data_IF_889784465424
#
_entry.id   IF_889784465424
#
_cell.length_a   1.000
_cell.length_b   1.000
_cell.length_c   1.000
_cell.angle_alpha   90.00
_cell.angle_beta   90.00
_cell.angle_gamma   90.00
#
_symmetry.space_group_name_H-M   'P 1'
#
loop_
_entity.id
_entity.type
_entity.pdbx_description
1 polymer ?
#
# COMPACT_ATOMS: atom_id res chain seq x y z
N UNK A 1 17.45 -0.15 5.77
CA UNK A 1 16.14 -0.97 5.63
C UNK A 1 15.04 0.14 6.75
N UNK A 2 13.47 -0.02 5.61
CA UNK A 2 13.04 1.30 6.11
C UNK A 2 11.89 0.58 6.69
N UNK A 3 10.92 1.15 7.28
CA UNK A 3 9.47 0.92 8.00
C UNK A 3 8.26 1.83 8.08
N UNK A 4 7.43 2.06 7.41
CA UNK A 4 5.85 2.90 7.76
C UNK A 4 5.09 2.29 7.92
N UNK A 5 4.16 2.80 9.40
CA UNK A 5 2.83 1.97 9.30
C UNK A 5 1.87 2.80 8.55
N UNK A 6 0.70 2.00 7.92
CA UNK A 6 -0.20 3.29 7.22
C UNK A 6 -1.49 2.72 7.94
N UNK A 7 -2.13 3.91 7.89
CA UNK A 7 -3.61 4.19 8.73
C UNK A 7 -4.33 3.11 9.34
N UNK A 8 -3.87 3.37 10.88
CA UNK A 8 -4.51 2.29 12.04
C UNK A 8 -5.97 2.34 12.26
N UNK A 9 -6.33 3.56 12.18
CA UNK A 9 -7.65 3.67 13.24
C UNK A 9 -8.93 3.80 12.22
N UNK A 10 -9.55 3.28 11.53
CA UNK A 10 -10.85 3.34 11.58
C UNK A 10 -11.59 1.87 10.72
N UNK A 11 -12.74 2.31 11.28
CA UNK A 11 -14.01 0.97 11.02
C UNK A 11 -13.79 0.12 9.65
N UNK A 12 -13.36 0.78 8.35
CA UNK A 12 -13.24 0.03 7.19
C UNK A 12 -11.74 0.32 6.80
N UNK A 13 -10.78 -0.97 7.22
CA UNK A 13 -9.25 -0.42 7.33
C UNK A 13 -8.72 -0.58 5.89
N UNK A 14 -7.68 0.11 4.73
CA UNK A 14 -7.04 0.12 3.96
C UNK A 14 -6.81 -1.40 4.03
N UNK A 15 -6.64 -2.67 2.99
CA UNK A 15 -6.69 -3.90 3.02
C UNK A 15 -5.87 -3.77 1.71
N UNK A 16 -4.57 -5.11 1.90
CA UNK A 16 -3.79 -5.68 1.04
C UNK A 16 -5.53 -6.22 -0.01
N UNK A 17 -5.30 -5.42 -1.60
CA UNK A 17 -6.08 -5.59 -2.50
C UNK A 17 -5.74 -6.77 -3.32
N UNK A 18 -4.44 -7.33 -3.59
CA UNK A 18 -4.04 -7.83 -4.88
C UNK A 18 -4.25 -9.32 -4.26
N UNK A 19 -4.50 -10.00 -5.58
CA UNK A 19 -4.22 -11.89 -5.77
C UNK A 19 -3.13 -12.52 -5.24
N UNK A 20 -2.05 -11.68 -5.28
CA UNK A 20 -0.76 -12.36 -5.81
C UNK A 20 -0.06 -12.32 -4.29
N UNK A 21 -0.54 -12.52 -3.04
CA UNK A 21 -0.05 -12.30 -1.61
C UNK A 21 0.91 -13.64 -0.87
N UNK A 22 1.79 -13.78 -0.42
CA UNK A 22 2.93 -14.54 0.05
C UNK A 22 2.58 -14.60 1.21
N UNK A 23 2.53 -16.00 2.45
CA UNK A 23 3.16 -15.69 3.66
C UNK A 23 4.85 -15.17 3.91
N UNK A 24 4.96 -15.32 5.43
CA UNK A 24 6.05 -14.48 5.77
C UNK A 24 7.65 -15.44 5.36
N UNK A 25 7.24 -16.37 4.90
CA UNK A 25 8.21 -17.59 4.58
C UNK A 25 9.08 -16.97 3.45
N UNK A 26 8.56 -15.82 2.63
CA UNK A 26 9.00 -15.30 1.46
C UNK A 26 9.34 -13.77 1.93
N UNK A 27 9.43 -13.53 2.89
CA UNK A 27 10.06 -12.07 3.32
C UNK A 27 11.58 -11.82 3.92
N UNK A 28 12.18 -11.18 3.62
CA UNK A 28 13.54 -11.13 4.46
C UNK A 28 13.45 -11.08 5.68
N UNK A 29 14.15 -12.09 6.65
CA UNK A 29 14.45 -12.16 8.13
C UNK A 29 13.92 -10.85 8.77
N UNK A 30 14.97 -9.91 8.31
CA UNK A 30 14.75 -8.51 9.13
C UNK A 30 13.52 -7.94 8.92
N UNK A 31 12.59 -8.23 7.81
CA UNK A 31 11.45 -7.97 7.52
C UNK A 31 10.38 -8.72 8.27
N UNK A 32 10.57 -10.10 8.11
CA UNK A 32 9.76 -10.79 9.23
C UNK A 32 9.68 -10.79 10.07
N UNK A 33 10.57 -10.52 11.13
CA UNK A 33 11.30 -10.43 12.50
C UNK A 33 10.53 -8.91 12.59
N UNK A 34 10.49 -7.77 11.99
CA UNK A 34 9.77 -6.44 12.31
C UNK A 34 8.27 -6.68 11.81
N UNK A 35 7.54 -7.38 10.48
CA UNK A 35 6.47 -7.73 11.06
C UNK A 35 5.67 -8.48 11.82
N UNK A 36 6.55 -9.07 12.20
CA UNK A 36 5.81 -10.09 13.58
C UNK A 36 5.55 -9.40 14.82
N UNK A 37 6.46 -8.51 15.23
CA UNK A 37 6.22 -7.26 16.09
C UNK A 37 5.40 -6.02 15.80
N UNK A 38 4.72 -6.07 14.92
CA UNK A 38 3.71 -4.85 14.18
C UNK A 38 2.61 -5.64 15.13
N UNK A 39 1.54 -4.92 15.50
CA UNK A 39 0.18 -5.11 16.10
C UNK A 39 -0.77 -5.98 14.83
N UNK A 40 -1.05 -6.94 15.20
CA UNK A 40 -1.89 -7.44 14.37
C UNK A 40 -3.10 -6.60 13.47
N UNK A 41 -3.44 -6.79 12.10
CA UNK A 41 -4.66 -6.01 11.47
C UNK A 41 -3.48 -4.17 11.27
N UNK A 42 -2.70 -4.07 11.92
CA UNK A 42 -1.62 -2.90 11.11
C UNK A 42 -1.37 -3.32 9.87
N UNK A 43 -1.34 -2.19 8.60
CA UNK A 43 -0.56 -2.59 7.31
C UNK A 43 0.59 -1.90 7.43
N UNK A 44 1.03 -2.34 6.62
CA UNK A 44 2.70 -1.72 7.25
C UNK A 44 3.36 -1.74 5.93
N UNK A 45 3.95 -0.70 5.48
CA UNK A 45 4.56 -0.60 4.26
C UNK A 45 6.18 -0.73 4.57
N UNK A 46 7.24 -1.33 3.60
CA UNK A 46 8.62 -1.62 3.85
C UNK A 46 9.14 -1.39 2.66
N UNK A 47 11.11 -0.88 2.90
CA UNK A 47 11.52 -1.03 2.24
C UNK A 47 12.97 -1.81 2.58
N UNK A 48 13.38 -2.92 1.62
CA UNK A 48 14.55 -3.63 1.97
C UNK A 48 15.80 -3.11 0.37
N UNK A 49 15.76 -2.19 0.33
CA UNK A 49 16.49 -2.20 -0.88
C UNK A 49 18.04 -2.20 -1.14
N UNK A 50 18.42 -3.15 0.17
CA UNK A 50 19.65 -3.40 -0.13
C UNK A 50 19.37 -5.05 -0.82
N UNK A 51 18.23 -5.86 -0.62
CA UNK A 51 17.28 -7.35 -1.45
C UNK A 51 17.05 -6.47 -2.96
N UNK A 52 16.82 -5.19 -2.61
CA UNK A 52 16.17 -4.66 -4.21
C UNK A 52 14.78 -5.25 -4.19
N UNK A 53 13.87 -4.79 -2.61
CA UNK A 53 12.90 -5.19 -2.44
C UNK A 53 11.93 -3.90 -2.22
N UNK A 54 10.74 -3.95 -2.34
CA UNK A 54 9.75 -3.42 -1.37
C UNK A 54 8.44 -3.80 -1.62
N UNK A 55 7.46 -3.55 0.01
CA UNK A 55 6.17 -4.34 0.11
C UNK A 55 4.97 -3.99 1.32
N UNK A 56 4.21 -4.88 1.37
CA UNK A 56 3.18 -4.30 1.97
C UNK A 56 2.78 -5.80 2.51
N UNK A 57 2.48 -5.74 4.26
CA UNK A 57 2.31 -6.51 4.94
C UNK A 57 1.30 -6.14 5.61
N UNK A 58 0.15 -7.04 5.83
CA UNK A 58 -0.94 -7.16 6.81
C UNK A 58 -1.62 -8.52 6.95
N UNK A 59 -1.93 -8.71 8.40
CA UNK A 59 -1.82 -10.06 8.64
C UNK A 59 -1.49 -11.61 8.09
N UNK A 60 -0.11 -11.00 8.56
CA UNK A 60 0.33 -12.31 7.49
C UNK A 60 0.38 -13.00 6.08
N UNK A 61 0.00 -11.84 5.48
CA UNK A 61 0.14 -11.60 4.03
C UNK A 61 0.74 -10.36 3.60
N UNK A 62 2.03 -10.75 2.59
CA UNK A 62 2.56 -9.80 1.93
C UNK A 62 2.70 -9.73 0.45
N UNK A 63 2.57 -8.71 0.53
CA UNK A 63 3.11 -7.96 -1.31
C UNK A 63 4.39 -8.01 -1.36
N UNK A 64 4.94 -8.20 -2.57
CA UNK A 64 6.24 -8.14 -2.35
C UNK A 64 6.69 -8.03 -3.51
N UNK A 65 7.36 -6.58 -3.96
CA UNK A 65 7.46 -6.07 -5.70
C UNK A 65 9.26 -5.84 -5.19
N UNK A 66 9.41 -6.27 -7.00
CA UNK A 66 10.87 -5.50 -6.94
C UNK A 66 11.11 -4.42 -7.24
N UNK A 67 12.83 -3.95 -6.68
CA UNK A 67 13.02 -2.22 -6.93
C UNK A 67 13.35 -2.45 -8.57
N UNK A 68 13.72 -1.15 -9.06
CA UNK A 68 12.48 0.12 -8.81
C UNK A 68 11.43 -0.19 -9.15
N UNK A 69 11.49 0.58 -8.58
CA UNK A 69 9.31 0.78 -9.17
C UNK A 69 9.40 2.54 -9.88
N UNK A 70 8.45 1.58 -10.95
CA UNK A 70 8.43 2.65 -12.03
C UNK A 70 7.38 4.32 -11.65
N UNK A 71 6.38 3.87 -10.53
CA UNK A 71 5.71 5.01 -10.12
C UNK A 71 5.16 4.33 -9.21
N UNK A 72 4.16 5.52 -8.48
CA UNK A 72 2.96 4.95 -7.30
C UNK A 72 2.32 6.26 -7.40
N UNK A 73 1.20 5.59 -6.83
CA UNK A 73 -0.40 6.72 -7.09
C UNK A 73 -0.86 6.81 -5.71
N UNK A 74 -2.22 7.40 -5.21
CA UNK A 74 -3.44 7.42 -4.36
C UNK A 74 -4.21 7.55 -5.44
N UNK A 75 -5.19 6.45 -5.97
CA UNK A 75 -6.32 6.72 -6.88
C UNK A 75 -7.31 6.67 -5.72
N UNK A 76 -8.96 7.85 -6.11
CA UNK A 76 -9.73 8.48 -5.35
C UNK A 76 -10.88 8.00 -6.64
N UNK A 77 -11.77 7.69 -6.01
CA UNK A 77 -13.43 7.55 -6.72
C UNK A 77 -14.34 7.59 -5.35
N UNK A 78 -14.52 9.03 -5.70
CA UNK A 78 -15.77 9.58 -5.15
C UNK A 78 -16.86 8.96 -4.68
N UNK A 79 -17.73 8.63 -3.65
CA UNK A 79 -19.06 8.17 -3.98
C UNK A 79 -20.32 8.61 -4.61
N UNK A 80 -21.34 8.53 -5.89
CA UNK A 80 -21.79 8.57 -6.58
C UNK A 80 -23.43 7.71 -6.89
N UNK A 81 -23.24 7.00 -7.40
CA UNK A 81 -23.99 5.53 -7.51
C UNK A 81 -23.15 4.30 -6.29
N UNK A 82 -21.90 4.19 -6.95
CA UNK A 82 -21.12 3.29 -5.84
C UNK A 82 -20.73 3.72 -4.85
N UNK A 83 -20.06 2.39 -4.13
CA UNK A 83 -19.86 3.25 -2.64
C UNK A 83 -18.39 3.80 -2.71
N UNK A 84 -17.82 4.27 -4.11
CA UNK A 84 -16.35 4.78 -3.78
C UNK A 84 -14.90 3.75 -3.46
N UNK A 85 -14.31 4.82 -3.79
CA UNK A 85 -13.09 3.50 -3.29
C UNK A 85 -11.94 4.88 -2.90
N UNK A 86 -10.87 4.41 -2.14
CA UNK A 86 -9.43 5.01 -2.21
C UNK A 86 -8.59 3.82 -2.14
N UNK A 87 -7.39 3.97 -2.71
CA UNK A 87 -6.63 2.95 -3.28
C UNK A 87 -5.28 3.39 -3.57
N UNK A 88 -3.90 2.64 -2.76
CA UNK A 88 -2.69 2.74 -3.28
C UNK A 88 -2.28 1.55 -4.28
N UNK A 89 -1.93 2.69 -5.34
CA UNK A 89 -1.55 1.72 -6.33
C UNK A 89 0.21 1.97 -6.91
N UNK A 90 0.75 0.86 -7.46
CA UNK A 90 1.98 1.16 -7.51
C UNK A 90 2.48 0.21 -9.20
N UNK A 91 3.20 1.11 -9.73
CA UNK A 91 3.81 0.75 -11.38
C UNK A 91 5.43 0.17 -10.87
N UNK A 92 5.62 -1.15 -11.80
CA UNK A 92 6.44 -1.72 -11.97
C UNK A 92 6.74 -2.09 -13.16
N UNK A 93 7.99 -2.13 -13.84
CA UNK A 93 8.66 -2.37 -15.41
C UNK A 93 7.48 -3.64 -15.75
N UNK A 94 7.61 -4.55 -15.08
CA UNK A 94 7.47 -6.24 -15.60
C UNK A 94 5.72 -6.34 -15.38
N UNK A 95 5.36 -5.85 -14.36
CA UNK A 95 3.76 -6.04 -13.87
C UNK A 95 3.31 -4.89 -14.58
N UNK A 96 3.74 -3.96 -14.89
CA UNK A 96 2.78 -2.38 -15.38
C UNK A 96 1.81 -2.04 -13.68
N UNK A 97 0.92 -1.85 -13.07
CA UNK A 97 0.15 -0.81 -12.57
C UNK A 97 -0.71 -1.97 -11.80
N UNK A 98 -0.40 -2.21 -10.03
CA UNK A 98 -0.89 -3.01 -9.57
C UNK A 98 -1.69 -2.34 -8.17
N UNK A 99 -2.95 -2.61 -7.77
CA UNK A 99 -3.28 -1.57 -6.57
C UNK A 99 -2.82 -2.66 -5.51
N UNK A 100 -2.17 -2.00 -4.63
CA UNK A 100 -1.46 -3.02 -3.68
C UNK A 100 -2.48 -2.77 -2.61
N UNK A 101 -3.00 -1.26 -2.31
CA UNK A 101 -3.82 -1.04 -1.29
C UNK A 101 -5.44 -0.77 -1.55
N UNK A 102 -6.24 -0.92 -0.95
CA UNK A 102 -7.50 -0.66 -1.12
C UNK A 102 -8.39 -0.36 -0.17
N UNK A 103 -9.50 0.38 0.05
CA UNK A 103 -10.75 0.06 0.63
C UNK A 103 -12.25 -0.01 -0.05
N UNK A 104 -12.84 -0.66 0.24
CA UNK A 104 -13.89 -1.15 -1.33
C UNK A 104 -15.03 0.13 -0.82
N UNK A 105 -14.89 0.93 0.12
CA UNK A 105 -16.11 1.99 0.07
C UNK A 105 -14.75 3.51 0.07
N UNK A 106 -15.13 4.23 -0.21
CA UNK A 106 -14.22 5.66 -0.08
C UNK A 106 -14.57 6.52 0.88
N UNK A 107 -13.39 6.76 2.09
CA UNK A 107 -13.75 7.41 3.29
C UNK A 107 -12.48 8.31 3.22
N UNK A 108 -13.40 9.67 3.75
CA UNK A 108 -12.35 11.11 3.66
C UNK A 108 -11.18 10.70 4.38
N UNK A 109 -11.35 10.04 5.83
CA UNK A 109 -10.25 9.99 6.53
C UNK A 109 -9.23 8.76 6.37
N UNK A 110 -9.33 7.64 5.13
CA UNK A 110 -8.22 6.83 4.79
C UNK A 110 -7.55 7.54 3.78
N UNK A 111 -8.10 8.63 2.94
CA UNK A 111 -7.64 9.63 1.87
C UNK A 111 -6.58 10.68 2.85
N UNK A 112 -7.57 11.25 3.61
CA UNK A 112 -6.34 12.05 4.98
C UNK A 112 -5.12 11.25 5.47
N UNK A 113 -5.29 10.01 5.84
CA UNK A 113 -4.22 9.39 6.20
C UNK A 113 -3.17 9.62 5.31
N UNK A 114 -3.41 8.72 4.20
CA UNK A 114 -2.82 8.12 3.48
C UNK A 114 -2.09 9.81 2.70
N UNK A 115 -2.53 10.67 2.63
CA UNK A 115 -1.92 12.11 1.81
C UNK A 115 -0.90 12.37 3.26
N UNK A 116 -1.51 12.15 4.69
CA UNK A 116 -0.23 12.94 5.15
C UNK A 116 0.66 12.16 5.26
N UNK A 117 0.90 11.01 4.95
CA UNK A 117 2.45 10.22 4.64
C UNK A 117 2.68 10.38 3.23
N UNK A 118 1.78 10.87 2.65
CA UNK A 118 2.28 10.57 1.08
C UNK A 118 4.04 10.90 0.75
N UNK A 119 4.74 12.08 1.58
CA UNK A 119 6.43 12.48 1.24
C UNK A 119 6.86 10.75 1.54
N UNK A 120 6.57 10.76 3.11
CA UNK A 120 7.22 9.43 3.38
C UNK A 120 6.90 8.04 2.52
N UNK A 121 5.91 7.75 1.99
CA UNK A 121 5.59 6.83 0.99
C UNK A 121 6.48 7.09 -0.39
N UNK A 122 6.60 8.09 -0.56
CA UNK A 122 7.66 8.51 -1.76
C UNK A 122 8.95 7.85 -1.74
N UNK A 123 9.19 9.02 -0.40
CA UNK A 123 10.79 8.07 0.12
C UNK A 123 11.14 6.79 0.27
N UNK A 124 10.13 6.41 0.72
CA UNK A 124 10.23 4.82 1.32
C UNK A 124 10.01 3.74 0.07
N UNK A 125 8.99 4.36 -1.27
CA UNK A 125 9.14 3.47 -2.52
C UNK A 125 10.20 3.95 -3.30
N UNK A 126 10.81 5.47 -3.43
CA UNK A 126 11.73 5.83 -4.15
C UNK A 126 11.38 6.06 -5.39
N UNK A 127 10.26 6.50 -5.63
CA UNK A 127 9.18 7.03 -6.59
C UNK A 127 8.54 8.04 -6.24
N UNK A 128 8.14 9.01 -6.93
CA UNK A 128 6.86 10.08 -6.70
C UNK A 128 5.77 9.64 -6.49
N UNK A 129 5.15 9.31 -5.68
CA UNK A 129 3.37 9.01 -5.15
C UNK A 129 2.55 9.96 -5.95
N UNK A 130 1.88 9.85 -7.09
CA UNK A 130 0.97 11.11 -7.50
C UNK A 130 -0.48 10.70 -6.54
N UNK A 131 -1.58 11.94 -6.78
CA UNK A 131 -2.76 11.79 -6.49
C UNK A 131 -3.69 11.27 -7.56
N UNK A 132 -4.28 10.88 -7.45
CA UNK A 132 -5.28 10.98 -9.33
C UNK A 132 -6.73 10.60 -8.48
N UNK A 133 -7.87 11.48 -9.10
CA UNK A 133 -9.14 11.08 -9.07
C UNK A 133 -9.75 10.86 -10.32
N UNK A 134 -10.00 9.22 -10.27
CA UNK A 134 -10.10 8.55 -11.40
C UNK A 134 -11.98 8.85 -11.39
N UNK A 135 -12.80 9.87 -10.98
CA UNK A 135 -13.57 10.66 -11.39
C UNK A 135 -15.44 9.70 -10.71
N UNK A 136 -15.95 9.65 -11.37
CA UNK A 136 -17.49 9.52 -11.54
C UNK A 136 -17.71 7.73 -12.43
N UNK A 137 -18.15 7.14 -11.37
CA UNK A 137 -18.74 6.07 -12.61
C UNK A 137 -20.11 6.25 -12.72
N UNK A 138 -21.07 7.24 -14.37
CA UNK A 138 -22.00 7.78 -15.11
C UNK A 138 -22.74 6.67 -15.50
#
# INVERSE_FOLDING_TARGET
MNYLTLATTQPDPLQLYTGRLVGDEHLPDAVAAQVATAPRAHLLAWSAAEAGLVGFSQNAQNLILPLPLVGAGIGIMKPAKARGFVTLFVSTAEQGVISALGSPTFQQATLDGLLAQQDALAALLGCSVTVEDWGYDC
#
